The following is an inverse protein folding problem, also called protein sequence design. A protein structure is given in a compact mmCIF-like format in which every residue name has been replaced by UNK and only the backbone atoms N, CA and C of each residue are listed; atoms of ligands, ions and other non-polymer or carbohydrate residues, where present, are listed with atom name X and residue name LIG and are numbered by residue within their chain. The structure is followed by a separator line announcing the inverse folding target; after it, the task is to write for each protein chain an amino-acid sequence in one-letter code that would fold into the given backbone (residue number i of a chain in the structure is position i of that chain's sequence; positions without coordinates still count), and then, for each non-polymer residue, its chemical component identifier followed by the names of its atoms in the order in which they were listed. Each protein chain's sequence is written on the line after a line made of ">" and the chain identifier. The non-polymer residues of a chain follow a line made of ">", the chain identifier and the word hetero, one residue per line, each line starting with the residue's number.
data_IF_526943481406
#
_entry.id   IF_526943481406
#
_cell.length_a   1.000
_cell.length_b   1.000
_cell.length_c   1.000
_cell.angle_alpha   90.00
_cell.angle_beta   90.00
_cell.angle_gamma   90.00
#
_symmetry.space_group_name_H-M   'P 1'
#
loop_
_entity.id
_entity.type
_entity.pdbx_description
1 polymer ?
#
# COMPACT_ATOMS: atom_id res chain seq x y z
N UNK A 1 -16.96 -15.38 -0.20
CA UNK A 1 -16.79 -13.61 0.95
C UNK A 1 -16.36 -13.70 1.63
N UNK A 2 -15.04 -13.02 1.98
CA UNK A 2 -14.80 -12.68 3.90
C UNK A 2 -16.04 -11.98 4.48
N UNK A 3 -16.63 -12.75 5.57
CA UNK A 3 -17.60 -12.44 6.38
C UNK A 3 -16.81 -11.31 6.80
N UNK A 4 -18.50 -10.08 7.26
CA UNK A 4 -18.20 -9.00 7.26
C UNK A 4 -17.30 -8.99 9.07
N UNK A 5 -17.69 -9.87 9.64
CA UNK A 5 -17.47 -10.14 11.07
C UNK A 5 -15.81 -10.13 10.86
N UNK A 6 -15.50 -11.08 9.76
CA UNK A 6 -14.01 -11.05 9.74
C UNK A 6 -13.18 -10.00 9.09
N UNK A 7 -13.94 -8.97 8.50
CA UNK A 7 -13.19 -7.78 7.97
C UNK A 7 -13.44 -6.81 8.85
N UNK A 8 -14.14 -6.76 10.13
CA UNK A 8 -14.22 -6.19 11.15
C UNK A 8 -13.11 -6.53 12.40
N UNK A 9 -12.79 -8.13 12.71
CA UNK A 9 -11.85 -8.48 13.60
C UNK A 9 -10.53 -7.81 12.61
N UNK A 10 -10.03 -8.14 11.51
CA UNK A 10 -8.88 -8.13 10.90
C UNK A 10 -8.81 -6.53 10.95
N UNK A 11 -9.73 -5.60 10.82
CA UNK A 11 -9.47 -3.64 10.78
C UNK A 11 -9.10 -3.49 12.24
N UNK A 12 -9.97 -4.37 13.15
CA UNK A 12 -9.72 -3.78 14.78
C UNK A 12 -7.86 -4.44 14.62
N UNK A 13 -7.44 -5.43 14.16
CA UNK A 13 -6.03 -5.88 14.61
C UNK A 13 -5.24 -4.72 14.35
N UNK A 14 -5.58 -4.36 12.73
CA UNK A 14 -4.71 -3.59 12.10
C UNK A 14 -4.87 -1.85 13.00
N UNK A 15 -5.82 -1.16 13.65
CA UNK A 15 -5.56 -0.05 14.24
C UNK A 15 -5.09 -0.16 15.74
N UNK A 16 -5.22 -1.73 16.32
CA UNK A 16 -4.46 -2.08 17.88
C UNK A 16 -3.33 -2.34 17.09
N UNK A 17 -2.27 -2.85 16.24
CA UNK A 17 -1.01 -2.54 15.60
C UNK A 17 -0.42 -1.68 14.98
N UNK A 18 -1.30 -0.41 14.76
CA UNK A 18 -0.84 0.53 14.62
C UNK A 18 -1.03 1.73 15.79
N UNK A 19 -1.47 1.39 16.79
CA UNK A 19 -1.73 2.29 18.16
C UNK A 19 -0.72 1.62 19.00
N UNK A 20 0.02 0.64 19.21
CA UNK A 20 0.95 -0.41 19.73
C UNK A 20 2.06 0.30 18.87
N UNK A 21 2.25 0.54 17.64
CA UNK A 21 3.29 0.93 16.80
C UNK A 21 3.98 2.65 17.30
N UNK A 22 2.73 2.89 17.51
CA UNK A 22 2.63 5.20 17.94
C UNK A 22 2.35 5.62 16.51
N UNK A 23 1.68 5.09 15.19
CA UNK A 23 1.37 5.09 14.10
C UNK A 23 0.17 5.91 14.31
N UNK A 24 -0.11 7.57 14.03
CA UNK A 24 -1.12 7.68 13.42
C UNK A 24 -1.69 8.09 12.39
N UNK A 25 -2.77 7.43 12.08
CA UNK A 25 -3.10 7.79 10.35
C UNK A 25 -4.15 9.03 10.22
N UNK A 26 -3.62 9.94 9.21
CA UNK A 26 -4.52 10.99 8.69
C UNK A 26 -4.96 10.70 7.04
N UNK A 27 -6.53 10.34 7.29
CA UNK A 27 -6.83 9.72 5.82
C UNK A 27 -7.35 11.24 5.01
N UNK A 28 -6.68 11.20 4.06
CA UNK A 28 -7.97 12.88 2.93
C UNK A 28 -8.54 12.12 1.63
N UNK A 29 -8.91 12.77 0.76
CA UNK A 29 -9.62 12.52 -0.51
C UNK A 29 -10.67 12.13 -0.47
N UNK A 30 -11.22 11.16 -1.52
CA UNK A 30 -12.13 10.58 -1.79
C UNK A 30 -12.08 9.17 -0.96
N UNK A 31 -13.62 8.78 -1.22
CA UNK A 31 -13.65 7.67 -0.81
C UNK A 31 -13.98 6.56 -1.66
N UNK A 32 -12.92 5.32 -1.48
CA UNK A 32 -13.18 4.41 -2.67
C UNK A 32 -14.75 3.63 -2.47
N UNK A 33 -15.47 3.59 -3.29
CA UNK A 33 -16.60 3.11 -3.48
C UNK A 33 -17.32 1.65 -4.67
N UNK A 34 -16.57 2.02 -5.59
CA UNK A 34 -16.06 0.72 -6.82
C UNK A 34 -15.40 -0.18 -6.30
N UNK A 35 -15.32 -1.66 -7.10
CA UNK A 35 -14.47 -2.52 -6.80
C UNK A 35 -13.29 -1.77 -7.82
N UNK A 36 -12.28 -1.68 -7.24
CA UNK A 36 -10.96 -1.07 -7.97
C UNK A 36 -9.40 -1.74 -7.66
N UNK A 37 -8.88 -1.77 -9.00
CA UNK A 37 -6.76 -1.89 -8.15
C UNK A 37 -6.32 -1.07 -7.65
N UNK A 38 -6.07 -1.18 -5.97
CA UNK A 38 -6.04 0.15 -5.57
C UNK A 38 -3.82 -0.32 -5.48
N UNK A 39 -3.64 0.98 -6.00
CA UNK A 39 -2.26 1.31 -6.17
C UNK A 39 -1.47 2.04 -5.27
N UNK A 40 -0.14 2.19 -4.80
CA UNK A 40 0.95 3.13 -3.86
C UNK A 40 1.63 2.93 -3.71
N UNK A 41 2.46 3.95 -3.94
CA UNK A 41 3.86 4.29 -3.35
C UNK A 41 4.51 3.14 -2.09
N UNK A 42 5.77 2.73 -1.87
CA UNK A 42 6.02 1.71 -1.24
C UNK A 42 7.23 2.22 0.08
N UNK A 43 6.84 2.12 1.33
CA UNK A 43 7.88 2.40 1.92
C UNK A 43 7.93 2.35 3.00
N UNK A 44 7.19 0.76 3.59
CA UNK A 44 7.26 0.36 4.97
C UNK A 44 6.58 -0.91 4.52
N UNK A 45 6.72 -2.06 5.50
CA UNK A 45 6.25 -2.82 5.68
C UNK A 45 4.93 -2.15 6.83
N UNK A 46 5.10 -1.47 7.28
CA UNK A 46 3.16 -0.62 7.89
C UNK A 46 2.71 0.06 6.74
N UNK A 47 2.64 0.21 5.72
CA UNK A 47 1.58 0.34 4.42
C UNK A 47 0.32 -0.55 4.27
N UNK A 48 0.87 -1.96 4.89
CA UNK A 48 -0.29 -2.97 4.45
C UNK A 48 -1.15 -2.82 5.72
N UNK A 49 -0.94 -2.19 6.73
CA UNK A 49 -1.52 -1.86 8.34
C UNK A 49 -2.45 -0.78 8.04
N UNK A 50 -1.49 0.27 7.14
CA UNK A 50 -1.86 1.81 7.13
C UNK A 50 -3.43 1.83 6.37
N UNK A 51 -3.20 0.76 4.98
CA UNK A 51 -4.18 0.86 3.84
C UNK A 51 -4.83 0.09 4.60
N UNK A 52 -4.96 -0.77 5.23
CA UNK A 52 -5.50 -2.22 5.52
C UNK A 52 -6.52 -1.72 6.34
N UNK A 53 -6.63 -0.95 7.55
CA UNK A 53 -7.33 -0.51 8.72
C UNK A 53 -8.67 0.00 8.01
N UNK A 54 -8.74 1.37 7.21
CA UNK A 54 -10.36 1.33 6.73
C UNK A 54 -10.91 0.52 5.43
N UNK A 55 -9.97 -0.62 4.71
CA UNK A 55 -10.74 -1.15 3.91
C UNK A 55 -10.17 -2.76 4.06
N UNK A 56 -11.22 -3.67 3.48
CA UNK A 56 -10.78 -4.97 3.34
C UNK A 56 -10.29 -5.56 2.38
N UNK A 57 -8.88 -5.26 2.13
CA UNK A 57 -8.54 -5.27 0.63
C UNK A 57 -7.24 -6.77 0.84
N UNK A 58 -7.20 -6.95 -0.37
CA UNK A 58 -6.57 -8.31 -1.00
C UNK A 58 -5.03 -7.82 -0.96
N UNK A 59 -4.07 -8.39 -0.52
CA UNK A 59 -3.06 -7.53 -0.89
C UNK A 59 -2.26 -8.61 -1.48
N UNK A 60 -1.19 -8.12 -2.16
CA UNK A 60 -0.17 -8.65 -3.22
C UNK A 60 0.96 -8.88 -2.66
N UNK A 61 1.46 -10.13 -2.24
CA UNK A 61 3.21 -10.04 -1.69
C UNK A 61 3.79 -11.19 -2.51
N UNK A 62 5.38 -10.78 -2.14
CA UNK A 62 5.83 -11.79 -2.88
C UNK A 62 6.24 -13.18 -1.71
N UNK A 63 6.23 -14.28 -2.01
CA UNK A 63 6.06 -15.73 -1.95
C UNK A 63 7.07 -15.90 -0.41
N UNK A 64 8.17 -14.98 -0.67
CA UNK A 64 9.32 -15.53 0.21
C UNK A 64 8.81 -14.09 1.57
N UNK A 65 7.31 -14.06 1.69
CA UNK A 65 6.91 -13.60 2.73
C UNK A 65 5.55 -14.08 3.59
N UNK A 66 5.23 -15.37 2.57
CA UNK A 66 4.55 -16.05 3.07
C UNK A 66 5.60 -17.44 3.90
N UNK A 67 6.98 -17.16 3.87
CA UNK A 67 7.93 -18.18 4.71
C UNK A 67 7.98 -17.42 6.05
N UNK A 68 7.64 -15.68 6.40
CA UNK A 68 8.17 -15.19 7.36
C UNK A 68 7.13 -15.84 8.77
N UNK A 69 7.94 -16.21 9.81
CA UNK A 69 7.15 -16.48 11.05
C UNK A 69 6.14 -15.28 11.54
N UNK A 70 5.17 -15.53 11.96
CA UNK A 70 3.77 -15.19 12.37
C UNK A 70 3.18 -14.14 11.14
N UNK A 71 4.33 -13.13 10.38
CA UNK A 71 3.78 -12.59 9.19
C UNK A 71 3.35 -13.31 7.93
N UNK A 72 3.58 -14.40 7.64
CA UNK A 72 3.13 -15.19 6.80
C UNK A 72 2.32 -15.93 6.85
N UNK A 73 1.78 -16.17 8.33
CA UNK A 73 0.77 -16.85 8.53
C UNK A 73 -0.54 -15.39 8.67
N UNK A 74 -0.47 -14.62 9.37
CA UNK A 74 -1.29 -13.49 9.42
C UNK A 74 -1.99 -13.17 7.56
N UNK A 75 -0.56 -13.15 6.65
CA UNK A 75 -0.58 -12.55 5.75
C UNK A 75 -2.01 -13.66 4.82
N UNK A 76 -2.04 -14.81 5.19
CA UNK A 76 -2.53 -16.22 4.67
C UNK A 76 -3.77 -15.94 5.05
N UNK A 77 -4.00 -15.96 6.53
CA UNK A 77 -5.17 -15.58 7.46
C UNK A 77 -6.22 -14.16 6.93
N UNK A 78 -5.14 -13.27 6.13
CA UNK A 78 -6.20 -11.99 5.79
C UNK A 78 -6.31 -12.33 4.30
N UNK A 79 -5.57 -13.64 3.25
CA UNK A 79 -6.41 -13.74 1.89
C UNK A 79 -5.41 -13.12 0.91
N UNK A 80 -3.90 -13.22 1.30
CA UNK A 80 -3.03 -12.24 0.72
C UNK A 80 -2.53 -13.17 -0.80
N UNK A 81 -2.78 -12.74 -2.20
CA UNK A 81 -1.93 -13.34 -2.79
C UNK A 81 -0.62 -13.08 -3.27
N UNK A 82 -0.12 -14.62 -3.28
CA UNK A 82 1.40 -14.82 -2.59
C UNK A 82 2.37 -15.02 -4.35
N UNK A 83 2.94 -14.43 -5.34
CA UNK A 83 2.99 -14.36 -6.57
C UNK A 83 4.99 -14.67 -6.26
N UNK A 84 5.60 -15.49 -7.48
CA UNK A 84 6.94 -15.30 -7.21
C UNK A 84 7.76 -14.73 -8.04
N UNK A 85 8.77 -14.48 -7.69
CA UNK A 85 9.73 -13.14 -8.65
C UNK A 85 10.14 -13.97 -9.66
N UNK A 86 9.75 -12.62 -10.84
CA UNK A 86 10.49 -13.59 -12.30
C UNK A 86 9.82 -14.80 -13.04
N UNK A 87 9.19 -15.70 -12.35
CA UNK A 87 7.87 -16.85 -13.18
C UNK A 87 6.56 -16.02 -12.83
N UNK A 88 5.80 -16.15 -13.63
CA UNK A 88 4.36 -15.76 -13.03
C UNK A 88 3.51 -14.66 -13.07
N UNK A 89 3.91 -13.66 -13.47
CA UNK A 89 3.41 -12.61 -13.89
C UNK A 89 1.94 -12.70 -14.75
N UNK A 90 2.04 -13.68 -15.47
CA UNK A 90 0.62 -13.78 -15.98
C UNK A 90 0.05 -14.42 -14.79
N UNK A 91 0.04 -16.15 -14.51
CA UNK A 91 -0.90 -16.13 -13.19
C UNK A 91 -0.87 -14.79 -12.41
N UNK A 92 -0.37 -14.08 -11.88
CA UNK A 92 -0.33 -12.80 -10.93
C UNK A 92 -1.38 -12.13 -11.80
N UNK A 93 -1.24 -11.80 -12.83
CA UNK A 93 -2.44 -10.75 -13.80
C UNK A 93 -4.20 -12.09 -13.23
N UNK A 94 -3.61 -12.77 -13.96
CA UNK A 94 -5.24 -14.06 -14.00
C UNK A 94 -5.53 -13.95 -12.26
N UNK A 95 -4.55 -14.03 -11.63
CA UNK A 95 -5.25 -14.15 -9.69
C UNK A 95 -5.45 -12.89 -9.59
N UNK A 96 -4.91 -11.70 -10.10
CA UNK A 96 -5.51 -10.31 -9.50
C UNK A 96 -7.01 -10.10 -9.99
N UNK A 97 -7.32 -10.73 -11.51
CA UNK A 97 -8.53 -10.03 -12.41
C UNK A 97 -9.48 -10.91 -11.65
N UNK A 98 -9.58 -12.48 -11.31
CA UNK A 98 -10.06 -13.35 -10.48
C UNK A 98 -11.00 -12.75 -9.58
N UNK A 99 -9.65 -12.10 -8.87
CA UNK A 99 -10.34 -11.33 -7.33
C UNK A 99 -11.11 -9.96 -7.55
N UNK A 100 -10.73 -8.97 -8.32
CA UNK A 100 -11.41 -8.29 -9.01
C UNK A 100 -12.51 -8.55 -9.70
N UNK A 101 -12.94 -9.78 -10.47
CA UNK A 101 -14.17 -10.09 -10.97
C UNK A 101 -15.06 -10.29 -9.71
N UNK A 102 -14.80 -10.98 -8.69
CA UNK A 102 -15.27 -11.32 -7.46
C UNK A 102 -15.41 -10.24 -6.69
N UNK A 103 -15.84 -8.83 -7.13
CA UNK A 103 -15.93 -7.76 -6.18
C UNK A 103 -15.13 -7.30 -4.85
N UNK A 104 -14.14 -7.74 -5.32
CA UNK A 104 -12.95 -7.57 -4.02
C UNK A 104 -11.55 -6.74 -4.57
N UNK A 105 -11.65 -5.83 -3.74
CA UNK A 105 -10.52 -4.89 -3.94
C UNK A 105 -9.07 -5.57 -3.69
N UNK A 106 -8.09 -5.16 -4.87
CA UNK A 106 -6.55 -5.59 -4.54
C UNK A 106 -5.83 -4.81 -4.51
N UNK A 107 -5.09 -4.49 -3.33
CA UNK A 107 -3.63 -3.85 -3.12
C UNK A 107 -2.88 -4.28 -3.38
N UNK A 108 -1.76 -3.13 -4.79
CA UNK A 108 -0.60 -3.42 -5.05
C UNK A 108 0.44 -2.65 -4.84
N UNK A 109 1.76 -2.68 -4.57
CA UNK A 109 3.10 -1.49 -4.87
C UNK A 109 4.12 -1.78 -5.95
N UNK A 110 3.59 -0.57 -7.06
CA UNK A 110 3.88 -0.90 -8.39
C UNK A 110 5.48 -0.87 -8.81
N UNK A 111 6.26 -0.08 -7.47
CA UNK A 111 7.47 -0.03 -7.44
C UNK A 111 8.17 -1.41 -7.26
N UNK A 112 7.48 -2.55 -6.83
CA UNK A 112 7.73 -3.75 -6.70
C UNK A 112 9.13 -3.93 -5.66
N UNK A 113 9.66 -2.49 -4.97
CA UNK A 113 10.41 -2.72 -3.71
C UNK A 113 10.22 -1.46 -2.88
N UNK A 114 10.15 -1.26 -1.56
CA UNK A 114 10.06 -0.07 -0.45
C UNK A 114 11.27 1.05 -1.01
N UNK A 115 10.89 2.06 -0.62
CA UNK A 115 11.95 3.22 -0.59
C UNK A 115 11.68 4.26 0.10
N UNK A 116 12.78 5.36 0.15
CA UNK A 116 12.82 6.33 1.32
C UNK A 116 11.69 6.92 2.01
N UNK A 117 10.60 7.33 0.96
CA UNK A 117 9.45 7.81 0.57
C UNK A 117 9.52 9.56 0.50
N UNK A 118 10.72 9.90 -0.01
CA UNK A 118 11.08 11.04 -0.29
C UNK A 118 10.77 10.90 -2.05
N UNK A 119 10.76 10.01 -2.75
CA UNK A 119 10.86 10.23 -4.32
C UNK A 119 9.67 8.73 -4.40
N UNK A 120 8.74 9.02 -5.27
CA UNK A 120 8.15 7.71 -5.72
C UNK A 120 9.21 7.35 -7.38
N UNK A 121 9.18 5.84 -7.42
CA UNK A 121 9.36 5.24 -8.25
C UNK A 121 8.64 4.99 -9.61
N UNK A 122 9.23 4.89 -10.74
CA UNK A 122 8.18 4.40 -11.72
C UNK A 122 7.49 3.66 -11.62
N UNK A 123 6.15 3.31 -11.44
CA UNK A 123 5.42 2.27 -11.68
C UNK A 123 5.32 1.38 -12.59
N UNK A 124 5.72 0.00 -12.25
CA UNK A 124 5.60 -0.66 -13.74
C UNK A 124 3.98 -1.57 -14.27
N UNK A 125 4.04 -1.15 -14.99
CA UNK A 125 2.48 -1.42 -15.51
C UNK A 125 2.44 -2.66 -15.77
N UNK A 126 3.07 -4.00 -15.58
CA UNK A 126 2.79 -5.16 -16.27
C UNK A 126 1.25 -5.80 -15.27
N UNK A 127 1.41 -5.22 -13.81
CA UNK A 127 0.27 -5.65 -13.06
C UNK A 127 -1.16 -4.82 -13.22
N UNK A 128 -1.11 -3.99 -14.03
CA UNK A 128 -2.42 -3.04 -14.27
C UNK A 128 -3.08 -3.48 -14.95
N UNK A 129 -2.67 -4.40 -15.93
CA UNK A 129 -3.41 -5.84 -16.81
C UNK A 129 -4.26 -6.20 -16.52
N UNK A 130 -4.73 -6.53 -15.01
CA UNK A 130 -5.49 -7.18 -14.65
C UNK A 130 -6.88 -6.23 -14.34
N UNK A 131 -6.50 -4.81 -13.94
CA UNK A 131 -7.47 -3.71 -14.19
C UNK A 131 -8.32 -3.84 -15.35
N UNK A 132 -7.44 -3.52 -16.08
CA UNK A 132 -7.91 -3.86 -18.03
C UNK A 132 -9.30 -5.01 -18.00
N UNK A 133 -8.36 -6.28 -17.68
CA UNK A 133 -9.10 -7.64 -18.20
C UNK A 133 -10.04 -7.56 -17.05
N UNK A 134 -10.06 -7.07 -15.66
CA UNK A 134 -11.37 -6.88 -15.40
C UNK A 134 -12.51 -6.27 -15.21
N UNK A 135 -11.98 -5.01 -16.36
CA UNK A 135 -12.59 -3.82 -16.42
C UNK A 135 -13.23 -2.76 -15.53
N UNK A 136 -12.30 -2.97 -14.41
CA UNK A 136 -12.05 -1.88 -12.70
C UNK A 136 -11.52 -0.91 -13.40
N UNK A 137 -11.60 0.30 -12.20
CA UNK A 137 -10.76 1.36 -12.18
C UNK A 137 -9.58 0.98 -11.78
N UNK A 138 -8.88 2.24 -11.57
CA UNK A 138 -6.81 2.25 -11.24
C UNK A 138 -7.32 3.21 -9.80
N UNK A 139 -7.12 2.58 -8.55
CA UNK A 139 -7.72 3.40 -6.90
C UNK A 139 -6.11 4.48 -6.52
N UNK A 140 -5.58 5.32 -7.23
CA UNK A 140 -4.30 5.32 -6.74
C UNK A 140 -4.82 5.96 -4.90
N UNK A 141 -3.66 5.83 -4.33
CA UNK A 141 -2.90 5.97 -2.89
C UNK A 141 -1.77 6.36 -2.39
N UNK A 142 -1.56 7.79 -2.45
CA UNK A 142 -0.40 8.35 -1.99
C UNK A 142 -0.12 7.95 -0.54
N UNK A 143 1.08 7.45 0.04
CA UNK A 143 1.23 7.63 1.88
C UNK A 143 2.83 8.04 1.98
N UNK A 144 2.87 9.24 3.11
CA UNK A 144 3.64 9.90 3.52
C UNK A 144 3.76 9.96 4.96
N UNK A 145 5.26 9.43 5.36
CA UNK A 145 5.25 9.56 6.47
C UNK A 145 5.83 10.11 7.17
N UNK A 146 6.03 10.96 8.50
CA UNK A 146 6.59 11.66 9.05
C UNK A 146 7.02 11.43 10.41
N UNK A 147 7.95 11.66 11.21
CA UNK A 147 8.16 11.50 12.74
C UNK A 147 7.99 12.95 13.27
N UNK A 148 6.80 12.63 14.42
CA UNK A 148 6.33 13.98 15.14
C UNK A 148 7.37 14.66 15.73
N UNK A 149 7.41 15.94 15.56
CA UNK A 149 8.19 17.08 16.25
C UNK A 149 9.71 17.20 14.74
N UNK A 150 9.53 16.12 13.80
CA UNK A 150 10.62 16.60 12.85
C UNK A 150 10.36 17.49 11.57
N UNK A 151 11.01 17.85 11.14
CA UNK A 151 10.91 18.40 9.60
C UNK A 151 10.51 17.49 8.82
N UNK A 152 9.80 17.37 7.90
CA UNK A 152 8.64 15.95 6.98
C UNK A 152 9.95 16.00 6.16
N UNK A 153 10.86 16.62 5.67
CA UNK A 153 12.06 16.87 4.53
C UNK A 153 12.87 15.34 5.14
N UNK A 154 12.82 15.15 6.54
CA UNK A 154 13.73 14.27 7.06
C UNK A 154 13.12 12.72 7.02
N UNK A 155 11.64 12.65 6.38
CA UNK A 155 10.81 11.41 6.10
C UNK A 155 11.07 10.91 7.61
N UNK A 156 11.01 9.62 7.61
CA UNK A 156 10.46 8.65 8.87
C UNK A 156 11.48 7.29 9.07
N UNK A 157 11.79 7.68 10.25
CA UNK A 157 12.69 6.45 10.90
C UNK A 157 11.76 4.74 10.56
N UNK A 158 10.26 4.75 10.21
CA UNK A 158 9.79 3.79 9.63
C UNK A 158 10.10 3.04 8.13
N UNK A 159 11.12 3.85 7.56
CA UNK A 159 11.47 3.59 6.16
C UNK A 159 12.05 2.18 6.56
N UNK A 160 11.78 1.40 4.83
CA UNK A 160 12.07 -0.34 5.28
C UNK A 160 12.57 -0.13 3.82
N UNK A 161 13.82 0.41 3.63
CA UNK A 161 14.58 0.47 1.92
C UNK A 161 16.02 0.07 2.37
N UNK A 162 16.51 -0.04 3.70
CA UNK A 162 17.76 -0.36 3.89
C UNK A 162 17.72 -2.10 4.00
N UNK A 163 18.72 -3.01 3.95
CA UNK A 163 18.56 -4.27 4.51
C UNK A 163 18.80 -4.64 6.03
N UNK A 164 18.47 -3.99 6.91
CA UNK A 164 18.40 -3.64 8.80
C UNK A 164 17.72 -5.08 8.98
N UNK A 165 16.57 -5.77 7.89
CA UNK A 165 15.82 -6.80 8.30
C UNK A 165 14.35 -6.25 8.84
N UNK A 166 13.12 -6.85 9.10
CA UNK A 166 12.07 -6.79 9.68
C UNK A 166 12.03 -6.23 11.57
N UNK A 167 12.74 -7.24 12.41
CA UNK A 167 12.90 -6.95 13.46
C UNK A 167 13.62 -5.83 14.00
N UNK A 168 14.49 -5.69 13.17
CA UNK A 168 15.18 -4.52 13.66
C UNK A 168 14.32 -2.94 13.33
N UNK A 169 13.43 -2.83 11.79
CA UNK A 169 12.98 -2.12 11.58
C UNK A 169 11.50 -1.74 12.66
N UNK A 170 10.90 -2.69 12.76
CA UNK A 170 10.15 -3.13 14.09
C UNK A 170 10.20 -2.67 15.60
N UNK A 171 11.70 -2.84 15.75
CA UNK A 171 11.77 -2.00 16.83
C UNK A 171 12.36 -0.47 17.10
N UNK A 172 13.12 -0.34 15.83
CA UNK A 172 13.10 1.50 16.03
C UNK A 172 12.00 2.17 15.90
N UNK A 173 10.51 1.50 14.82
CA UNK A 173 9.44 2.05 15.31
C UNK A 173 8.83 2.46 16.89
N UNK A 174 9.08 1.58 17.58
CA UNK A 174 8.90 0.82 19.00
C UNK A 174 9.90 2.39 19.70
N UNK A 175 10.89 2.33 19.54
CA UNK A 175 11.69 2.93 20.27
C UNK A 175 12.01 4.58 20.23
N UNK A 176 11.29 4.86 19.06
CA UNK A 176 11.16 6.27 18.77
C UNK A 176 10.10 7.22 19.13
N UNK A 177 9.33 8.08 18.95
CA UNK A 177 8.57 9.41 19.08
C UNK A 177 7.36 8.85 17.77
N UNK A 178 6.06 9.28 18.09
CA UNK A 178 4.90 8.82 17.00
C UNK A 178 5.21 9.22 16.21
N UNK A 179 4.56 8.49 15.42
CA UNK A 179 5.02 8.29 13.72
C UNK A 179 3.15 8.74 12.93
N UNK A 180 3.53 10.17 12.35
CA UNK A 180 2.29 10.70 11.41
C UNK A 180 2.47 9.68 9.86
N UNK A 181 1.25 8.96 9.54
CA UNK A 181 1.35 8.25 8.55
C UNK A 181 -0.11 9.27 7.83
N UNK A 182 0.56 9.71 6.90
CA UNK A 182 -0.76 10.83 5.93
C UNK A 182 -0.77 10.29 4.64
N UNK A 183 -2.12 9.84 4.71
CA UNK A 183 -2.89 8.66 3.41
C UNK A 183 -4.10 9.65 2.55
N UNK A 184 -3.29 9.72 1.39
CA UNK A 184 -4.73 10.59 -0.11
C UNK A 184 -5.11 9.73 -0.47
N UNK A 185 -6.03 9.43 -0.86
CA UNK A 185 -6.51 8.58 -1.87
C UNK A 185 -7.38 9.71 -3.18
N UNK A 186 -7.00 9.32 -4.06
CA UNK A 186 -6.95 10.12 -5.42
C UNK A 186 -8.84 9.82 -5.65
N UNK A 187 -8.91 10.14 -6.65
CA UNK A 187 -10.12 10.17 -7.71
C UNK A 187 -9.61 8.56 -8.66
N UNK A 188 -10.57 7.93 -8.63
CA UNK A 188 -9.96 7.01 -9.77
C UNK A 188 -9.49 6.94 -11.08
N UNK A 189 -9.34 6.17 -12.05
CA UNK A 189 -8.60 6.44 -13.07
C UNK A 189 -9.43 5.03 -13.93
N UNK A 190 -9.86 5.50 -15.12
CA UNK A 190 -10.45 4.45 -15.74
C UNK A 190 -11.53 3.83 -15.28
N UNK A 191 -12.11 3.09 -15.87
CA UNK A 191 -11.55 1.93 -16.73
C UNK A 191 -10.98 1.99 -17.74
N UNK A 192 -9.91 1.77 -18.25
CA UNK A 192 -9.22 1.63 -19.66
C UNK A 192 -8.69 0.55 -19.78
N UNK A 193 -8.39 0.82 -21.38
CA UNK A 193 -7.68 -0.27 -21.95
C UNK A 193 -6.08 -0.17 -22.12
N UNK A 194 -5.79 0.85 -21.88
CA UNK A 194 -3.88 0.68 -21.89
C UNK A 194 -3.88 1.14 -20.22
N UNK A 195 -3.14 -0.27 -20.48
CA UNK A 195 -2.17 -0.27 -18.50
C UNK A 195 -1.25 0.61 -18.69
N UNK A 196 -0.69 0.93 -19.54
CA UNK A 196 0.57 1.96 -19.80
C UNK A 196 0.05 3.37 -19.24
N UNK A 197 -0.66 3.89 -19.69
CA UNK A 197 -1.43 4.62 -19.34
C UNK A 197 -2.10 4.35 -17.80
N UNK A 198 -2.60 3.71 -17.44
CA UNK A 198 -2.85 3.47 -16.17
C UNK A 198 -2.06 3.84 -14.91
N UNK A 199 -1.15 3.41 -15.41
CA UNK A 199 0.36 2.84 -14.28
C UNK A 199 0.47 4.78 -14.71
N UNK A 200 1.01 5.30 -15.97
CA UNK A 200 1.39 6.81 -15.68
C UNK A 200 0.38 7.60 -14.73
N UNK A 201 -0.95 7.42 -14.94
CA UNK A 201 -1.29 8.68 -14.74
C UNK A 201 -1.32 8.71 -12.53
N UNK A 202 -1.76 6.90 -12.55
CA UNK A 202 -1.02 6.94 -11.26
C UNK A 202 0.31 7.47 -10.62
N UNK A 203 1.29 6.76 -11.48
CA UNK A 203 2.48 7.60 -10.93
C UNK A 203 2.32 8.80 -10.82
N UNK A 204 1.60 9.82 -11.38
CA UNK A 204 1.47 11.00 -11.57
C UNK A 204 0.66 11.80 -10.64
N UNK A 205 -0.01 10.94 -9.88
CA UNK A 205 -1.15 11.79 -8.58
C UNK A 205 0.03 11.69 -7.59
N UNK A 206 0.21 10.15 -7.62
CA UNK A 206 1.04 9.65 -6.40
C UNK A 206 2.13 10.58 -5.85
N UNK A 207 3.02 11.00 -7.23
CA UNK A 207 4.17 11.34 -6.95
C UNK A 207 4.39 12.64 -6.87
N UNK A 208 2.92 13.40 -7.33
CA UNK A 208 2.87 14.84 -6.89
C UNK A 208 2.51 14.84 -5.68
N UNK A 209 1.63 14.52 -5.02
CA UNK A 209 1.19 14.14 -3.57
C UNK A 209 2.34 14.20 -2.59
N UNK A 210 3.59 13.25 -2.46
CA UNK A 210 4.23 13.10 -1.78
C UNK A 210 5.24 14.12 -2.25
N UNK A 211 6.05 15.15 -3.50
CA UNK A 211 6.55 16.28 -3.67
C UNK A 211 5.87 17.44 -2.84
N UNK A 212 4.62 17.53 -3.27
CA UNK A 212 3.80 18.49 -2.43
C UNK A 212 3.88 18.50 -0.91
N UNK A 213 3.81 17.50 -0.17
CA UNK A 213 4.01 17.40 1.14
C UNK A 213 5.31 17.35 1.72
N UNK A 214 6.22 17.20 0.96
CA UNK A 214 7.37 17.05 1.36
C UNK A 214 8.09 18.82 1.10
N UNK A 215 7.92 19.77 0.88
CA UNK A 215 7.64 21.08 -0.16
C UNK A 215 6.77 22.24 0.79
N UNK A 216 5.62 21.80 1.62
CA UNK A 216 4.18 22.24 1.96
C UNK A 216 5.34 22.33 3.32
N UNK A 217 6.51 21.93 3.92
CA UNK A 217 6.96 22.30 5.31
C UNK A 217 7.11 23.89 5.59
N UNK A 218 7.53 24.82 5.23
CA UNK A 218 7.87 25.87 5.20
C UNK A 218 6.75 27.17 5.41
N UNK A 219 5.75 26.79 5.72
CA UNK A 219 4.61 27.41 6.15
C UNK A 219 3.98 27.41 7.51
N UNK A 220 4.57 26.82 8.46
CA UNK A 220 3.85 26.96 9.16
C UNK A 220 5.17 27.09 10.65
#
# INVERSE_FOLDING_TARGET
>A
MPNKAFNRIAQSWYRALLAIMGIRCRFTGEKIKDVALVVSNHISWADILVIGVNWPYVFLAMRDVANWPVVGWLARAAGTLFIDRGRGAHQAIQQISEVLASGRHVVLFPEGRTTTGTTVKRFHSRLFQAAVEAGVPVQPIGIFYHDSGQPRQNGSRITFADEAGLVKSVWRTLAGPPINAEIRVFSPIGPHEDRQHLATMAHGQVSQHVEFTLNSSGRE
#
